data_IF_921957843753
#
_entry.id   IF_921957843753
#
_cell.length_a   1.000
_cell.length_b   1.000
_cell.length_c   1.000
_cell.angle_alpha   90.00
_cell.angle_beta   90.00
_cell.angle_gamma   90.00
#
_symmetry.space_group_name_H-M   'P 1'
#
loop_
_entity.id
_entity.type
_entity.pdbx_description
1 polymer ?
#
# COMPACT_ATOMS: atom_id res chain seq x y z
N UNK A 1 -11.83 -8.87 -12.11
CA UNK A 1 -12.23 -8.97 -10.76
C UNK A 1 -13.07 -8.91 -9.90
N UNK A 2 -14.07 -7.81 -10.01
CA UNK A 2 -15.67 -7.75 -9.60
C UNK A 2 -16.38 -8.96 -9.92
N UNK A 3 -16.34 -9.18 -11.07
CA UNK A 3 -17.49 -10.08 -12.00
C UNK A 3 -17.15 -11.32 -10.80
N UNK A 4 -15.91 -12.00 -10.91
CA UNK A 4 -15.61 -13.11 -9.80
C UNK A 4 -15.91 -13.03 -8.51
N UNK A 5 -15.92 -11.92 -7.62
CA UNK A 5 -16.68 -11.67 -6.50
C UNK A 5 -18.26 -11.78 -6.50
N UNK A 6 -18.89 -11.13 -7.67
CA UNK A 6 -20.41 -11.08 -7.79
C UNK A 6 -20.75 -12.88 -8.04
N UNK A 7 -19.69 -13.12 -8.53
CA UNK A 7 -20.40 -14.78 -9.18
C UNK A 7 -19.77 -15.71 -7.67
N UNK A 8 -19.36 -15.18 -6.74
CA UNK A 8 -18.87 -15.90 -5.89
C UNK A 8 -19.66 -15.77 -4.99
N UNK A 9 -20.30 -14.51 -4.65
CA UNK A 9 -21.56 -14.13 -3.81
C UNK A 9 -22.49 -14.57 -3.99
N UNK A 10 -23.22 -14.56 -5.44
CA UNK A 10 -24.10 -15.17 -5.74
C UNK A 10 -23.78 -16.73 -5.27
N UNK A 11 -22.84 -17.53 -5.87
CA UNK A 11 -23.02 -19.01 -5.71
C UNK A 11 -23.07 -19.30 -4.31
N UNK A 12 -22.54 -18.28 -2.85
CA UNK A 12 -22.96 -19.08 -1.68
C UNK A 12 -23.78 -18.52 -1.23
N UNK A 13 -24.58 -17.86 -2.07
CA UNK A 13 -25.37 -17.03 -1.19
C UNK A 13 -25.57 -15.87 -0.21
N UNK A 14 -24.68 -15.30 -0.08
CA UNK A 14 -23.85 -14.53 0.91
C UNK A 14 -24.14 -12.72 0.88
N UNK A 15 -25.23 -12.48 -0.31
CA UNK A 15 -25.04 -10.96 -0.23
C UNK A 15 -26.00 -9.99 0.50
N UNK A 16 -26.34 -10.54 1.34
CA UNK A 16 -27.33 -9.69 2.46
C UNK A 16 -26.11 -9.39 3.68
N UNK A 17 -25.11 -10.95 3.45
CA UNK A 17 -24.17 -10.92 4.65
C UNK A 17 -22.65 -9.93 4.77
N UNK A 18 -22.28 -9.28 3.32
CA UNK A 18 -21.05 -8.48 2.96
C UNK A 18 -20.84 -7.63 3.62
N UNK A 19 -20.29 -7.90 4.98
CA UNK A 19 -19.55 -7.11 5.62
C UNK A 19 -18.34 -6.40 4.75
N UNK A 20 -17.24 -6.18 5.01
CA UNK A 20 -15.93 -5.53 4.87
C UNK A 20 -15.20 -6.46 3.84
N UNK A 21 -14.19 -5.74 2.93
CA UNK A 21 -13.37 -6.60 1.75
C UNK A 21 -11.95 -6.01 2.43
N UNK A 22 -11.48 -7.18 2.97
CA UNK A 22 -9.35 -6.77 2.68
C UNK A 22 -8.69 -6.93 2.00
N UNK A 23 -7.86 -5.90 1.34
CA UNK A 23 -7.18 -6.20 0.07
C UNK A 23 -5.91 -5.47 0.20
N UNK A 24 -4.98 -5.60 -0.67
CA UNK A 24 -3.69 -4.83 -0.98
C UNK A 24 -3.35 -3.49 -1.41
N UNK A 25 -2.81 -3.05 -1.02
CA UNK A 25 -2.73 -1.19 -1.16
C UNK A 25 -3.09 -1.27 -3.13
N UNK A 26 -3.35 -1.36 -3.89
CA UNK A 26 -3.21 -1.41 -4.69
C UNK A 26 -4.25 -0.62 -5.72
N UNK A 27 -4.55 0.62 -6.25
CA UNK A 27 -5.40 1.23 -6.77
C UNK A 27 -6.31 0.38 -7.71
N UNK A 28 -6.33 -0.28 -8.18
CA UNK A 28 -7.24 -1.38 -8.15
C UNK A 28 -8.25 -1.85 -8.11
N UNK A 29 -7.68 -2.06 -6.83
CA UNK A 29 -8.79 -2.38 -5.83
C UNK A 29 -10.37 -1.54 -5.77
N UNK A 30 -9.77 0.12 -5.86
CA UNK A 30 -10.67 1.05 -5.30
C UNK A 30 -12.03 0.90 -6.41
N UNK A 31 -11.33 0.47 -7.87
CA UNK A 31 -12.32 0.52 -9.30
C UNK A 31 -13.03 -1.03 -9.39
N UNK A 32 -12.11 -1.97 -8.61
CA UNK A 32 -13.01 -3.43 -8.59
C UNK A 32 -14.14 -3.23 -7.43
N UNK A 33 -14.10 -2.57 -6.59
CA UNK A 33 -15.20 -2.34 -5.08
C UNK A 33 -15.97 -1.39 -5.64
N UNK A 34 -15.94 -0.11 -6.79
CA UNK A 34 -17.28 0.61 -7.27
C UNK A 34 -17.95 0.11 -7.89
N UNK A 35 -17.24 -1.10 -8.79
CA UNK A 35 -18.08 -2.03 -10.29
C UNK A 35 -18.32 -2.75 -8.83
N UNK A 36 -18.45 -3.64 -7.94
CA UNK A 36 -18.56 -4.93 -7.36
C UNK A 36 -20.32 -4.10 -6.76
N UNK A 37 -19.90 -3.27 -5.65
CA UNK A 37 -21.06 -1.91 -5.32
C UNK A 37 -22.47 -1.67 -6.01
N UNK A 38 -21.93 -1.49 -7.19
CA UNK A 38 -22.87 -1.15 -8.59
C UNK A 38 -23.76 -2.01 -9.04
N UNK A 39 -23.13 -3.76 -8.96
CA UNK A 39 -23.44 -4.36 -9.29
C UNK A 39 -24.21 -5.35 -7.86
N UNK A 40 -24.04 -5.51 -6.99
CA UNK A 40 -24.71 -5.61 -5.52
C UNK A 40 -26.05 -4.99 -5.82
N UNK A 41 -25.98 -3.61 -5.53
CA UNK A 41 -27.04 -2.81 -5.90
C UNK A 41 -28.18 -2.95 -6.22
N UNK A 42 -27.70 -3.33 -8.14
CA UNK A 42 -28.78 -3.91 -9.09
C UNK A 42 -29.17 -4.67 -8.80
N UNK A 43 -28.24 -6.15 -8.56
CA UNK A 43 -28.79 -7.25 -8.69
C UNK A 43 -29.24 -8.10 -7.19
N UNK A 44 -28.82 -7.55 -6.17
CA UNK A 44 -29.37 -7.84 -4.98
C UNK A 44 -29.90 -6.86 -3.56
N UNK A 45 -30.26 -5.29 -3.91
CA UNK A 45 -30.33 -4.27 -3.77
C UNK A 45 -29.96 -3.86 -2.71
N UNK A 46 -28.55 -4.50 -2.79
CA UNK A 46 -27.53 -3.88 -1.37
C UNK A 46 -26.75 -2.84 -1.73
N UNK A 47 -26.60 -2.44 -1.05
CA UNK A 47 -26.16 -0.84 -0.60
C UNK A 47 -25.22 -0.95 -0.06
N UNK A 48 -23.71 -0.70 -0.40
CA UNK A 48 -22.10 -0.77 0.34
C UNK A 48 -21.43 0.41 -0.56
N UNK A 49 -20.85 1.47 0.14
CA UNK A 49 -19.59 2.02 0.66
C UNK A 49 -18.73 1.74 -0.35
N UNK A 50 -18.05 1.53 -1.61
CA UNK A 50 -16.84 0.53 -1.96
C UNK A 50 -15.68 1.50 -1.24
N UNK A 51 -15.63 2.59 -0.60
CA UNK A 51 -14.73 3.64 0.29
C UNK A 51 -14.79 2.94 1.89
N UNK A 52 -15.96 2.64 2.35
CA UNK A 52 -16.08 2.78 3.76
C UNK A 52 -15.65 1.27 4.19
N UNK A 53 -16.20 0.76 3.08
CA UNK A 53 -15.97 -1.26 3.08
C UNK A 53 -14.69 -1.26 3.03
N UNK A 54 -13.55 -0.81 2.63
CA UNK A 54 -12.53 -1.05 2.03
C UNK A 54 -11.51 -1.59 3.14
N UNK A 55 -10.76 -2.50 3.81
CA UNK A 55 -9.81 -2.72 4.41
C UNK A 55 -7.89 -2.97 3.82
N UNK A 56 -7.33 -1.75 4.08
CA UNK A 56 -5.69 -2.20 3.62
C UNK A 56 -5.27 -3.67 4.44
N UNK A 57 -4.86 -4.29 3.56
CA UNK A 57 -3.94 -6.12 4.34
C UNK A 57 -2.81 -5.28 5.16
N UNK A 58 -2.87 -5.69 6.09
CA UNK A 58 -1.81 -5.04 7.03
C UNK A 58 -0.14 -5.61 6.86
N UNK A 59 -0.50 -6.85 6.07
CA UNK A 59 0.46 -7.38 5.72
C UNK A 59 1.04 -7.02 4.54
N UNK A 60 0.32 -6.72 3.52
CA UNK A 60 0.57 -5.93 2.27
C UNK A 60 1.49 -4.45 3.27
N UNK A 61 1.12 -3.45 4.07
CA UNK A 61 1.06 -2.17 4.51
C UNK A 61 2.77 -2.58 5.33
N UNK A 62 3.05 -3.54 6.07
CA UNK A 62 3.98 -4.15 6.40
C UNK A 62 5.34 -4.40 5.65
N UNK A 63 4.74 -4.92 4.60
CA UNK A 63 6.08 -5.38 3.32
C UNK A 63 6.45 -4.39 2.88
N UNK A 64 5.28 -3.55 2.40
CA UNK A 64 5.74 -2.32 1.96
C UNK A 64 6.74 -0.93 3.12
N UNK A 65 6.28 -1.01 4.59
CA UNK A 65 7.68 -0.30 5.38
C UNK A 65 8.63 -1.28 5.34
N UNK A 66 8.81 -2.56 5.47
CA UNK A 66 10.11 -3.14 5.28
C UNK A 66 10.74 -3.14 4.10
N UNK A 67 10.14 -3.18 2.84
CA UNK A 67 10.77 -2.69 1.76
C UNK A 67 11.48 -1.19 1.72
N UNK A 68 10.87 0.26 2.25
CA UNK A 68 11.28 1.18 2.25
C UNK A 68 12.62 1.23 3.12
N UNK A 69 12.34 0.52 4.30
CA UNK A 69 13.24 0.26 5.28
C UNK A 69 14.88 -0.05 4.88
N UNK A 70 14.83 -1.38 3.90
CA UNK A 70 15.63 -2.18 3.57
C UNK A 70 16.12 -1.90 2.41
N UNK A 71 15.40 -1.48 1.66
CA UNK A 71 15.82 -1.22 0.31
C UNK A 71 16.04 0.09 -0.72
N UNK A 72 15.49 1.00 0.14
CA UNK A 72 15.14 2.90 -0.65
C UNK A 72 16.56 3.13 -0.84
N UNK A 73 16.79 2.67 -1.79
CA UNK A 73 18.43 3.34 -2.53
C UNK A 73 18.10 5.29 -2.48
N UNK A 74 17.10 5.63 -2.67
CA UNK A 74 17.32 7.20 -2.56
C UNK A 74 15.71 7.65 -1.60
N UNK A 75 15.81 8.79 -1.54
CA UNK A 75 14.94 9.78 -0.58
C UNK A 75 13.19 9.47 -1.43
N UNK A 76 12.82 9.44 -2.49
CA UNK A 76 12.01 9.47 -3.68
C UNK A 76 11.44 7.91 -3.25
N UNK A 77 12.23 7.34 -3.53
CA UNK A 77 11.86 5.32 -2.98
C UNK A 77 11.00 5.11 -2.11
N UNK A 78 11.94 6.07 -0.89
CA UNK A 78 11.75 5.68 0.49
C UNK A 78 10.22 6.92 0.48
N UNK A 79 10.20 7.94 0.02
CA UNK A 79 8.21 8.28 -0.16
C UNK A 79 7.40 8.12 -0.57
N UNK A 80 7.91 6.97 -2.12
CA UNK A 80 6.73 6.37 -2.95
C UNK A 80 6.33 5.41 -2.08
N UNK A 81 7.59 4.50 -1.21
CA UNK A 81 6.91 3.27 -0.51
C UNK A 81 5.73 3.93 0.78
N UNK A 82 6.26 4.80 1.70
CA UNK A 82 5.74 5.58 2.50
C UNK A 82 4.18 6.15 2.03
N UNK A 83 3.57 6.88 0.72
CA UNK A 83 2.64 7.11 -0.02
C UNK A 83 2.12 5.56 -0.17
N UNK A 84 2.66 4.81 -0.35
CA UNK A 84 1.79 3.56 -1.11
C UNK A 84 1.59 2.46 0.44
N UNK A 85 2.35 2.87 1.85
CA UNK A 85 1.80 2.56 3.22
C UNK A 85 0.95 3.02 3.68
N UNK A 86 0.68 4.65 3.31
CA UNK A 86 -0.48 5.44 3.93
C UNK A 86 -2.17 5.58 4.12
N UNK A 87 -2.63 5.68 4.79
CA UNK A 87 -3.82 6.39 5.04
C UNK A 87 -4.18 7.48 5.62
N UNK A 88 -3.02 7.52 7.01
CA UNK A 88 -2.78 8.67 8.02
C UNK A 88 -1.70 8.83 8.49
N UNK A 89 -0.54 8.00 8.21
CA UNK A 89 0.30 7.71 9.44
C UNK A 89 0.98 8.81 10.06
N UNK A 90 1.44 9.14 11.25
CA UNK A 90 1.87 10.13 12.12
C UNK A 90 3.26 10.36 11.20
N UNK A 91 3.60 11.66 10.53
CA UNK A 91 4.30 12.17 9.89
C UNK A 91 5.75 12.54 10.86
N UNK A 92 5.77 11.74 11.99
CA UNK A 92 6.78 12.15 12.92
C UNK A 92 7.66 10.99 12.93
N UNK A 93 7.49 10.29 12.24
CA UNK A 93 8.22 8.40 12.67
C UNK A 93 8.85 8.55 11.41
N UNK A 94 8.21 9.00 10.11
CA UNK A 94 8.56 9.39 8.50
C UNK A 94 9.36 9.97 8.47
N UNK A 95 9.73 11.03 8.87
CA UNK A 95 10.23 12.27 9.43
C UNK A 95 11.58 11.77 9.49
N UNK A 96 11.68 11.26 11.18
CA UNK A 96 12.76 10.35 11.59
C UNK A 96 13.66 9.15 10.82
N UNK A 97 13.13 8.82 10.66
CA UNK A 97 13.66 7.67 9.40
C UNK A 97 14.17 8.00 8.19
N UNK A 98 13.50 9.12 7.68
CA UNK A 98 13.93 9.91 6.56
C UNK A 98 15.25 10.65 6.85
N UNK A 99 15.41 11.42 8.39
CA UNK A 99 16.29 11.79 8.83
C UNK A 99 17.77 10.94 8.84
N UNK A 100 17.50 9.92 9.25
CA UNK A 100 18.25 8.51 9.41
C UNK A 100 18.68 8.02 8.55
N UNK A 101 18.25 7.89 7.28
CA UNK A 101 18.23 7.50 5.93
C UNK A 101 19.51 8.69 5.14
N UNK A 102 18.82 9.97 5.41
CA UNK A 102 19.87 10.42 4.80
C UNK A 102 21.36 11.01 5.16
N UNK A 103 21.53 10.50 6.71
CA UNK A 103 22.85 10.67 7.74
C UNK A 103 23.66 9.36 6.87
N UNK A 104 22.36 8.33 6.78
CA UNK A 104 23.48 7.14 5.84
C UNK A 104 24.42 7.64 4.91
N UNK A 105 23.60 8.05 4.19
CA UNK A 105 24.33 8.33 2.70
C UNK A 105 24.82 9.18 2.77
N UNK A 106 24.92 10.10 3.50
CA UNK A 106 25.80 11.07 3.91
C UNK A 106 26.99 10.64 4.26
N UNK A 107 27.07 9.81 5.21
CA UNK A 107 28.15 8.65 6.02
C UNK A 107 28.83 7.85 4.80
N UNK A 108 28.27 7.04 3.79
CA UNK A 108 28.90 6.08 2.51
C UNK A 108 29.57 7.33 1.24
N UNK A 109 29.34 8.65 1.43
CA UNK A 109 30.08 9.81 0.99
C UNK A 109 31.52 9.83 1.12
N UNK A 110 31.66 9.63 2.02
CA UNK A 110 32.59 10.30 2.88
C UNK A 110 34.17 9.18 3.05
N UNK A 111 33.51 7.74 2.42
CA UNK A 111 34.43 6.61 2.32
C UNK A 111 34.77 6.31 0.62
N UNK A 112 35.70 7.40 -0.25
CA UNK A 112 36.23 7.52 -0.94
C UNK A 112 37.09 8.65 -0.80
N UNK A 113 38.20 8.27 -0.52
CA UNK A 113 39.75 8.99 -0.70
C UNK A 113 40.70 7.81 -0.39
N UNK A 114 41.75 8.28 -1.14
CA UNK A 114 42.75 8.47 -1.72
C UNK A 114 43.40 7.59 -2.95
N UNK A 115 43.63 8.35 -4.11
CA UNK A 115 44.51 8.38 -5.50
C UNK A 115 46.17 7.64 -5.07
N UNK A 116 46.20 6.25 -5.61
CA UNK A 116 47.58 6.09 -5.85
C UNK A 116 48.12 6.78 -6.97
N UNK A 117 48.76 7.60 -6.74
CA UNK A 117 49.93 7.63 -7.75
C UNK A 117 50.97 7.12 -6.82
N UNK A 118 52.11 6.27 -7.52
CA UNK A 118 53.28 5.66 -7.23
C UNK A 118 53.75 4.59 -8.56
N UNK A 119 54.63 5.40 -9.16
CA UNK A 119 55.57 4.11 -9.90
C UNK A 119 55.92 4.29 -11.39
#
# INVERSE_FOLDING_TARGET
MSRHLLDTIRYFDIADNIGYFTSDNATANDTCLRALSTALANEFGVGMDPGERRVRCGGHIINLCLHAFLFASSKEALRAAIEEADGNANTTVVESLQAQLQQRNSKGKHRKVPEDQAG
#
